data_IF_138778634845
#
_entry.id   IF_138778634845
#
_cell.length_a   1.000
_cell.length_b   1.000
_cell.length_c   1.000
_cell.angle_alpha   90.00
_cell.angle_beta   90.00
_cell.angle_gamma   90.00
#
_symmetry.space_group_name_H-M   'P 1'
#
loop_
_entity.id
_entity.type
_entity.pdbx_description
1 polymer ?
#
# COMPACT_ATOMS: atom_id res chain seq x y z
N UNK A 1 1.10 0.65 55.96
CA UNK A 1 1.01 1.04 54.66
C UNK A 1 0.49 0.19 53.66
N UNK A 2 -0.55 -0.44 53.15
CA UNK A 2 -1.11 -1.36 51.64
C UNK A 2 -0.93 -0.42 50.87
N UNK A 3 0.00 -0.25 49.58
CA UNK A 3 -0.10 0.55 48.51
C UNK A 3 -1.20 -0.17 47.39
N UNK A 4 -2.20 1.06 47.63
CA UNK A 4 -3.14 0.44 46.75
C UNK A 4 -2.46 1.22 45.08
N UNK A 5 -2.29 -0.03 44.27
CA UNK A 5 -2.10 0.28 43.06
C UNK A 5 -3.51 0.24 42.34
N UNK A 6 -3.87 1.57 41.41
CA UNK A 6 -4.94 1.63 40.65
C UNK A 6 -5.75 0.55 39.57
N UNK A 7 -6.28 -0.08 40.08
CA UNK A 7 -6.83 -1.01 39.21
C UNK A 7 -7.40 -0.79 37.44
N UNK A 8 -6.99 -0.61 36.97
CA UNK A 8 -7.23 -0.17 35.40
C UNK A 8 -8.10 -0.92 35.01
N UNK A 9 -9.34 -0.67 35.31
CA UNK A 9 -10.36 -0.96 34.74
C UNK A 9 -11.14 -1.25 33.06
N UNK A 10 -10.24 -2.51 32.66
CA UNK A 10 -10.78 -3.05 31.83
C UNK A 10 -12.37 -3.00 31.72
N UNK A 11 -12.83 -2.39 30.43
CA UNK A 11 -14.32 -1.72 30.26
C UNK A 11 -14.79 -3.04 29.45
N UNK A 12 -15.48 -3.71 30.15
CA UNK A 12 -16.48 -5.12 29.85
C UNK A 12 -17.09 -4.79 28.10
N UNK A 13 -16.36 -5.03 27.65
CA UNK A 13 -16.60 -4.72 25.98
C UNK A 13 -18.31 -5.88 25.92
N UNK A 14 -18.88 -6.05 26.51
CA UNK A 14 -19.71 -7.47 26.76
C UNK A 14 -21.51 -6.56 26.24
N UNK A 15 -21.73 -5.15 26.97
CA UNK A 15 -22.98 -4.55 26.02
C UNK A 15 -22.40 -3.64 24.65
N UNK A 16 -23.42 -3.63 23.91
CA UNK A 16 -23.75 -3.13 23.00
C UNK A 16 -23.19 -1.53 22.96
N UNK A 17 -23.46 -0.85 23.93
CA UNK A 17 -23.17 0.94 24.10
C UNK A 17 -21.73 0.66 24.66
N UNK A 18 -20.89 0.08 25.08
CA UNK A 18 -19.14 0.09 24.86
C UNK A 18 -18.83 0.11 23.24
N UNK A 19 -19.67 -0.76 22.37
CA UNK A 19 -19.27 -0.97 21.65
C UNK A 19 -19.93 0.67 20.33
N UNK A 20 -20.55 0.73 20.58
CA UNK A 20 -21.22 2.44 20.13
C UNK A 20 -19.96 3.02 20.28
N UNK A 21 -19.49 3.52 21.96
CA UNK A 21 -18.91 4.47 22.04
C UNK A 21 -17.48 4.11 21.85
N UNK A 22 -17.14 2.82 21.71
CA UNK A 22 -15.86 2.28 20.92
C UNK A 22 -16.01 3.45 19.20
N UNK A 23 -16.73 2.85 18.26
CA UNK A 23 -16.84 3.35 17.31
C UNK A 23 -17.31 5.21 16.73
N UNK A 24 -17.68 5.66 17.86
CA UNK A 24 -18.20 7.13 18.42
C UNK A 24 -16.17 7.57 18.13
N UNK A 25 -15.51 7.34 18.81
CA UNK A 25 -14.16 7.51 19.33
C UNK A 25 -13.29 6.88 17.93
N UNK A 26 -13.45 5.77 17.13
CA UNK A 26 -12.93 6.00 16.05
C UNK A 26 -12.88 6.44 15.30
N UNK A 27 -14.27 6.63 15.14
CA UNK A 27 -14.83 7.57 13.83
C UNK A 27 -14.86 9.33 14.10
N UNK A 28 -14.64 9.72 15.44
CA UNK A 28 -13.50 11.09 15.83
C UNK A 28 -12.61 10.93 15.65
N UNK A 29 -11.98 9.84 15.60
CA UNK A 29 -9.85 9.64 15.04
C UNK A 29 -10.36 9.80 13.76
N UNK A 30 -10.81 9.48 13.00
CA UNK A 30 -10.94 9.09 11.35
C UNK A 30 -11.19 10.58 11.11
N UNK A 31 -12.06 11.33 11.47
CA UNK A 31 -12.49 12.38 10.95
C UNK A 31 -11.45 13.86 11.02
N UNK A 32 -10.88 13.71 12.50
CA UNK A 32 -9.93 14.77 13.09
C UNK A 32 -8.77 14.23 11.89
N UNK A 33 -8.10 13.21 11.76
CA UNK A 33 -6.88 12.58 10.96
C UNK A 33 -7.22 13.08 9.01
N UNK A 34 -8.26 12.88 8.81
CA UNK A 34 -8.11 13.36 7.09
C UNK A 34 -8.32 14.72 7.33
N UNK A 35 -8.41 15.48 7.91
CA UNK A 35 -7.37 16.97 7.03
C UNK A 35 -6.10 16.96 6.82
N UNK A 36 -5.54 16.67 7.56
CA UNK A 36 -4.23 16.97 7.87
C UNK A 36 -3.69 16.01 6.82
N UNK A 37 -4.09 14.96 6.06
CA UNK A 37 -3.66 13.88 5.67
C UNK A 37 -4.24 14.44 3.99
N UNK A 38 -5.45 15.05 3.92
CA UNK A 38 -5.74 15.81 2.68
C UNK A 38 -4.99 17.21 2.31
N UNK A 39 -4.15 17.77 3.21
CA UNK A 39 -3.30 18.84 2.97
C UNK A 39 -1.71 18.16 2.63
N UNK A 40 -1.69 17.18 3.23
CA UNK A 40 0.04 16.17 2.71
C UNK A 40 -0.23 15.83 1.25
N UNK A 41 -1.34 15.44 1.13
CA UNK A 41 -1.63 14.59 -0.67
C UNK A 41 -1.68 16.10 -1.35
N UNK A 42 -2.40 17.25 -0.98
CA UNK A 42 -2.29 18.24 -2.17
C UNK A 42 -1.11 19.06 -2.04
N UNK A 43 -0.67 18.87 -0.86
CA UNK A 43 1.06 19.52 -1.21
C UNK A 43 1.70 18.45 -2.06
N UNK A 44 2.06 17.64 -1.61
CA UNK A 44 2.55 16.42 -2.89
C UNK A 44 2.12 16.60 -4.18
N UNK A 45 0.83 16.93 -4.79
CA UNK A 45 0.10 16.81 -6.07
C UNK A 45 0.58 18.18 -6.63
N UNK A 46 0.22 19.16 -5.25
CA UNK A 46 1.22 20.61 -6.22
C UNK A 46 2.44 20.37 -6.33
N UNK A 47 3.15 19.73 -5.81
CA UNK A 47 4.85 19.56 -5.80
C UNK A 47 5.16 19.25 -7.37
N UNK A 48 4.13 18.28 -7.24
CA UNK A 48 4.70 17.42 -8.58
C UNK A 48 3.20 17.35 -10.02
N UNK A 49 3.15 18.51 -10.32
CA UNK A 49 1.92 18.19 -11.51
C UNK A 49 3.13 17.30 -13.04
N UNK A 50 1.85 16.23 -13.50
CA UNK A 50 2.15 15.55 -14.28
C UNK A 50 2.31 16.01 -15.62
N UNK A 51 3.96 16.11 -15.96
CA UNK A 51 4.44 15.93 -17.05
C UNK A 51 5.01 15.09 -17.79
N UNK A 52 4.31 14.34 -18.75
CA UNK A 52 4.71 13.45 -19.31
C UNK A 52 5.97 13.16 -20.24
N UNK A 53 6.34 14.14 -20.88
CA UNK A 53 7.62 14.55 -21.15
C UNK A 53 9.15 14.36 -20.47
N UNK A 54 8.40 15.41 -19.09
CA UNK A 54 9.87 15.29 -18.12
C UNK A 54 9.43 14.06 -17.48
N UNK A 55 9.02 13.15 -16.99
CA UNK A 55 8.81 12.32 -16.40
C UNK A 55 9.92 11.32 -17.67
N UNK A 56 9.56 11.31 -18.77
CA UNK A 56 9.90 10.25 -19.96
C UNK A 56 11.68 10.40 -20.06
N UNK A 57 11.69 11.72 -19.65
CA UNK A 57 13.27 12.22 -20.15
C UNK A 57 13.69 12.09 -18.20
N UNK A 58 13.23 12.03 -17.76
CA UNK A 58 13.24 11.78 -15.74
C UNK A 58 13.63 10.33 -16.00
N UNK A 59 13.13 9.30 -16.29
CA UNK A 59 13.25 7.55 -16.09
C UNK A 59 14.17 7.10 -17.20
N UNK A 60 14.38 7.50 -18.58
CA UNK A 60 15.27 7.27 -19.74
C UNK A 60 16.53 6.67 -19.05
N UNK A 61 16.80 5.54 -19.21
CA UNK A 61 17.28 4.15 -19.28
C UNK A 61 18.85 4.77 -19.85
N UNK A 62 19.66 5.33 -19.68
CA UNK A 62 20.80 5.05 -19.62
C UNK A 62 22.08 3.83 -19.74
N UNK A 63 22.14 3.07 -18.45
CA UNK A 63 22.59 2.08 -17.81
C UNK A 63 21.67 0.86 -17.68
N UNK A 64 21.36 -0.45 -18.41
CA UNK A 64 20.45 -1.06 -18.46
C UNK A 64 20.82 -1.60 -16.56
N UNK A 65 21.84 -1.68 -16.34
CA UNK A 65 22.32 -2.80 -15.25
C UNK A 65 22.02 -1.97 -13.96
N UNK A 66 22.18 -0.66 -14.11
CA UNK A 66 21.46 0.63 -12.57
C UNK A 66 20.26 0.73 -12.90
N UNK A 67 19.23 0.00 -13.59
CA UNK A 67 17.70 0.38 -14.21
C UNK A 67 17.26 -0.92 -13.20
N UNK A 68 17.59 -1.41 -12.28
CA UNK A 68 16.94 -2.28 -11.85
C UNK A 68 15.64 -2.14 -11.17
N UNK A 69 15.74 -1.06 -10.67
CA UNK A 69 14.54 -0.39 -9.97
C UNK A 69 14.35 0.98 -10.55
N UNK A 70 13.34 2.06 -10.19
CA UNK A 70 12.91 3.21 -9.95
C UNK A 70 12.52 3.85 -8.37
N UNK A 71 13.26 4.62 -8.34
CA UNK A 71 13.51 4.97 -6.81
C UNK A 71 12.09 6.08 -6.70
N UNK A 72 11.71 6.78 -7.68
CA UNK A 72 10.70 7.77 -8.03
C UNK A 72 9.11 7.19 -7.45
N UNK A 73 9.24 5.96 -8.56
CA UNK A 73 8.03 5.42 -9.04
C UNK A 73 7.80 4.85 -7.02
N UNK A 74 8.81 4.11 -6.94
CA UNK A 74 8.91 3.86 -5.58
C UNK A 74 8.84 4.09 -4.46
N UNK A 75 9.05 6.00 -4.04
CA UNK A 75 8.22 6.67 -3.19
C UNK A 75 7.04 6.69 -3.09
N UNK A 76 6.54 6.91 -4.24
CA UNK A 76 5.03 7.49 -4.68
C UNK A 76 4.21 6.07 -4.74
N UNK A 77 4.94 5.14 -4.76
CA UNK A 77 3.93 3.57 -4.56
C UNK A 77 3.66 3.69 -3.06
N UNK A 78 4.87 3.89 -1.67
CA UNK A 78 4.95 4.03 -0.83
C UNK A 78 3.97 4.89 0.07
N UNK A 79 3.93 6.09 -0.79
CA UNK A 79 3.08 7.04 -0.31
C UNK A 79 1.60 6.49 -0.04
N UNK A 80 1.05 6.18 -1.65
CA UNK A 80 0.12 5.96 -2.59
C UNK A 80 -0.64 5.05 -1.60
N UNK A 81 -0.12 3.45 -1.36
CA UNK A 81 -0.21 1.97 -0.73
C UNK A 81 -0.27 2.53 0.86
N UNK A 82 -0.07 3.14 1.72
CA UNK A 82 -0.14 3.82 2.66
C UNK A 82 -1.71 4.56 3.17
N UNK A 83 -2.02 5.80 2.51
CA UNK A 83 -3.27 6.20 1.99
C UNK A 83 -4.29 5.96 1.49
N UNK A 84 -4.00 4.82 0.52
CA UNK A 84 -5.30 4.14 0.28
C UNK A 84 -5.37 3.33 1.79
N UNK A 85 -4.65 2.55 2.18
CA UNK A 85 -4.80 2.12 3.69
C UNK A 85 -5.43 2.50 4.54
N UNK A 86 -5.20 3.61 5.14
CA UNK A 86 -5.41 4.64 6.11
C UNK A 86 -6.81 4.97 5.44
N UNK A 87 -7.02 5.66 4.59
CA UNK A 87 -8.54 5.84 3.42
C UNK A 87 -9.72 4.48 3.51
N UNK A 88 -9.24 3.44 3.11
CA UNK A 88 -10.10 2.50 3.24
C UNK A 88 -10.57 1.94 4.72
N UNK A 89 -9.91 1.88 5.63
CA UNK A 89 -9.90 1.91 6.98
C UNK A 89 -10.81 2.92 7.57
N UNK A 90 -10.62 4.10 7.25
CA UNK A 90 -11.41 5.45 7.59
C UNK A 90 -12.95 5.14 7.51
N UNK A 91 -12.84 5.08 6.21
CA UNK A 91 -14.41 4.45 5.18
C UNK A 91 -15.32 3.49 5.57
N UNK A 92 -14.25 2.57 6.07
CA UNK A 92 -15.33 1.34 7.04
C UNK A 92 -15.82 1.81 8.22
N UNK A 93 -14.80 2.53 8.90
CA UNK A 93 -14.99 3.11 10.53
C UNK A 93 -16.13 3.93 10.55
N UNK A 94 -16.34 4.88 9.11
CA UNK A 94 -17.52 6.16 9.27
C UNK A 94 -18.53 5.39 9.06
N UNK A 95 -18.30 4.47 7.80
CA UNK A 95 -19.79 3.56 7.61
C UNK A 95 -19.89 2.98 8.67
N UNK A 96 -19.46 1.75 9.40
CA UNK A 96 -19.95 1.37 10.74
C UNK A 96 -20.48 2.31 11.19
N UNK A 97 -19.96 3.67 12.14
CA UNK A 97 -20.80 4.83 13.02
C UNK A 97 -21.70 5.07 12.25
N UNK A 98 -21.76 5.38 11.35
CA UNK A 98 -23.20 5.90 11.03
C UNK A 98 -24.08 4.87 10.44
N UNK A 99 -24.14 3.36 10.44
CA UNK A 99 -25.04 2.36 10.47
C UNK A 99 -25.48 2.32 11.82
N UNK A 100 -24.85 2.63 13.07
CA UNK A 100 -25.03 2.52 14.34
C UNK A 100 -25.72 3.82 14.64
N UNK A 101 -25.74 5.14 14.40
CA UNK A 101 -26.55 6.10 14.92
C UNK A 101 -27.95 5.69 13.86
N UNK A 102 -28.29 4.98 12.99
CA UNK A 102 -29.85 4.46 12.61
C UNK A 102 -30.60 4.31 14.05
N UNK A 103 -31.83 4.69 14.14
CA UNK A 103 -32.25 4.74 15.59
C UNK A 103 -33.45 3.27 15.44
N UNK A 104 -34.47 3.26 15.91
CA UNK A 104 -35.15 2.41 15.86
C UNK A 104 -35.95 2.46 14.90
N UNK A 105 -36.66 1.43 14.23
CA UNK A 105 -37.43 2.11 12.71
C UNK A 105 -38.62 2.07 13.75
N UNK A 106 -39.53 3.23 13.08
CA UNK A 106 -40.92 4.22 13.49
C UNK A 106 -41.43 4.52 12.21
N UNK A 107 -42.66 4.41 12.38
CA UNK A 107 -44.01 5.40 11.29
C UNK A 107 -43.41 6.82 11.58
N UNK A 108 -43.31 7.20 10.27
CA UNK A 108 -42.79 9.10 10.22
C UNK A 108 -41.53 9.51 10.79
N UNK A 109 -41.45 10.55 10.01
CA UNK A 109 -40.03 11.65 11.09
C UNK A 109 -39.08 10.38 10.46
N UNK A 110 -38.80 10.01 9.11
CA UNK A 110 -37.46 9.34 8.78
C UNK A 110 -36.38 10.37 7.56
N UNK A 111 -36.63 11.36 7.90
CA UNK A 111 -35.72 11.89 6.84
C UNK A 111 -34.39 12.53 7.36
N UNK A 112 -34.17 12.58 8.87
CA UNK A 112 -32.51 12.25 9.01
C UNK A 112 -32.22 11.06 9.22
N UNK A 113 -32.65 10.36 9.02
CA UNK A 113 -32.38 8.57 9.07
C UNK A 113 -32.65 8.27 7.46
N UNK A 114 -32.80 8.96 6.41
CA UNK A 114 -31.97 9.16 4.64
C UNK A 114 -31.08 9.83 5.06
N UNK A 115 -30.73 10.46 5.42
CA UNK A 115 -29.16 11.39 5.68
C UNK A 115 -28.08 10.53 6.19
N UNK A 116 -28.66 9.57 7.32
CA UNK A 116 -27.72 8.89 7.78
C UNK A 116 -27.38 7.99 6.77
N UNK A 117 -28.33 7.15 6.25
CA UNK A 117 -28.21 6.18 5.39
C UNK A 117 -27.19 6.56 3.81
N UNK A 118 -27.52 7.77 3.44
CA UNK A 118 -26.81 8.33 2.33
C UNK A 118 -25.43 8.23 2.60
N UNK A 119 -25.08 9.27 4.03
CA UNK A 119 -23.85 9.22 4.12
C UNK A 119 -23.11 7.68 4.52
N UNK A 120 -23.84 6.81 5.06
CA UNK A 120 -23.43 5.31 5.05
C UNK A 120 -22.67 4.79 3.68
N UNK A 121 -23.45 5.05 2.94
CA UNK A 121 -23.61 4.79 1.52
C UNK A 121 -22.52 5.30 0.37
N UNK A 122 -22.51 6.67 1.25
CA UNK A 122 -20.92 7.42 0.33
C UNK A 122 -19.93 6.66 0.70
N UNK A 123 -19.38 7.08 1.83
CA UNK A 123 -18.48 5.60 2.66
C UNK A 123 -18.12 4.34 2.34
N UNK A 124 -19.21 3.82 1.99
CA UNK A 124 -19.24 2.33 1.27
C UNK A 124 -18.90 2.40 -0.53
N UNK A 125 -19.64 3.20 -1.18
CA UNK A 125 -18.47 3.33 -2.01
C UNK A 125 -17.64 4.16 -2.36
N UNK A 126 -17.15 4.82 -1.53
CA UNK A 126 -16.02 5.84 -2.07
C UNK A 126 -14.54 4.10 -1.23
N UNK A 127 -15.17 3.29 -0.42
CA UNK A 127 -14.19 2.22 0.22
C UNK A 127 -14.07 1.46 -0.58
N UNK A 128 -15.44 1.02 -1.83
CA UNK A 128 -15.04 0.16 -2.56
C UNK A 128 -14.48 0.69 -3.71
N UNK A 129 -14.57 2.05 -4.06
CA UNK A 129 -13.51 2.34 -4.82
C UNK A 129 -12.06 2.20 -4.55
N UNK A 130 -11.60 2.50 -3.56
CA UNK A 130 -10.37 2.51 -2.73
C UNK A 130 -10.01 1.39 -2.45
N UNK A 131 -10.88 0.16 -2.43
CA UNK A 131 -10.48 -1.18 -2.39
C UNK A 131 -9.69 -1.74 -3.68
N UNK A 132 -10.59 -1.39 -4.96
CA UNK A 132 -10.36 -1.15 -6.32
C UNK A 132 -8.77 -0.86 -6.71
N UNK A 133 -8.41 0.21 -5.79
CA UNK A 133 -7.77 0.75 -6.20
C UNK A 133 -5.83 0.07 -5.73
N UNK A 134 -6.48 -0.39 -4.52
CA UNK A 134 -5.30 -0.90 -3.87
C UNK A 134 -4.87 -2.42 -4.12
N UNK A 135 -6.01 -3.12 -4.95
CA UNK A 135 -5.54 -4.61 -5.29
C UNK A 135 -4.91 -4.28 -6.37
N UNK A 136 -5.18 -3.04 -7.26
CA UNK A 136 -4.16 -2.76 -8.48
C UNK A 136 -3.12 -2.37 -8.33
N UNK A 137 -2.35 -1.68 -7.17
CA UNK A 137 -1.02 -1.09 -6.86
C UNK A 137 -0.32 -1.91 -6.83
N UNK A 138 0.19 -3.36 -6.51
CA UNK A 138 1.34 -4.04 -6.45
C UNK A 138 1.56 -4.35 -7.88
N UNK A 139 0.56 -4.23 -9.33
CA UNK A 139 0.92 -4.69 -10.41
C UNK A 139 1.91 -4.16 -11.17
N UNK A 140 2.54 -2.71 -10.51
CA UNK A 140 4.04 -2.21 -10.84
C UNK A 140 5.00 -3.31 -11.18
N UNK A 141 5.11 -3.85 -9.93
CA UNK A 141 6.44 -4.95 -10.14
C UNK A 141 6.13 -5.61 -10.78
N UNK A 142 4.87 -6.58 -10.98
CA UNK A 142 4.93 -7.35 -12.14
C UNK A 142 5.21 -6.92 -12.88
N UNK A 143 4.71 -5.95 -13.93
CA UNK A 143 4.61 -5.36 -15.53
C UNK A 143 5.91 -4.95 -15.37
N UNK A 144 6.85 -4.52 -14.22
CA UNK A 144 8.05 -3.81 -14.68
C UNK A 144 9.75 -4.96 -14.26
N UNK A 145 8.81 -5.44 -13.75
CA UNK A 145 9.57 -6.93 -13.33
C UNK A 145 9.99 -8.16 -14.85
N UNK A 146 8.60 -8.30 -15.58
CA UNK A 146 8.81 -8.58 -16.68
C UNK A 146 9.27 -7.81 -17.73
N UNK A 147 9.08 -6.26 -17.72
CA UNK A 147 9.96 -5.64 -19.25
C UNK A 147 11.26 -5.61 -18.56
N UNK A 148 11.64 -5.40 -17.46
CA UNK A 148 13.17 -5.60 -17.25
C UNK A 148 13.64 -6.77 -17.53
N UNK A 149 13.22 -8.32 -16.78
CA UNK A 149 13.64 -9.24 -17.38
C UNK A 149 14.12 -9.13 -18.57
N UNK A 150 13.52 -8.65 -19.88
CA UNK A 150 13.22 -8.75 -21.14
C UNK A 150 14.83 -7.95 -21.47
N UNK A 151 15.15 -6.87 -21.08
CA UNK A 151 16.60 -6.11 -21.02
C UNK A 151 17.65 -6.53 -20.24
N UNK A 152 17.14 -7.11 -19.04
CA UNK A 152 18.55 -7.10 -17.91
C UNK A 152 19.75 -8.42 -18.50
N UNK A 153 20.73 -7.72 -17.85
CA UNK A 153 22.17 -8.68 -18.25
C UNK A 153 22.00 -9.83 -18.70
N UNK A 154 21.70 -11.17 -19.39
CA UNK A 154 22.40 -12.56 -19.02
C UNK A 154 23.54 -12.89 -18.56
N UNK A 155 23.52 -13.19 -17.30
CA UNK A 155 24.62 -13.53 -16.90
C UNK A 155 24.59 -15.26 -16.43
N UNK A 156 25.61 -16.11 -17.33
CA UNK A 156 25.65 -17.65 -17.31
C UNK A 156 26.53 -18.36 -16.23
N UNK A 157 26.45 -18.52 -15.28
CA UNK A 157 27.80 -19.49 -14.86
C UNK A 157 27.66 -20.64 -14.76
N UNK A 158 28.73 -20.76 -16.12
CA UNK A 158 29.49 -22.33 -15.57
C UNK A 158 30.22 -22.65 -15.06
N UNK A 159 30.29 -23.53 -14.37
CA UNK A 159 31.00 -24.45 -13.34
C UNK A 159 31.73 -25.48 -14.13
N UNK A 160 32.93 -25.53 -14.51
CA UNK A 160 33.98 -26.70 -15.21
C UNK A 160 34.23 -27.64 -14.01
N UNK A 161 33.70 -28.52 -13.95
CA UNK A 161 34.57 -29.29 -12.60
C UNK A 161 35.53 -30.25 -13.42
N UNK A 162 36.41 -30.15 -13.22
CA UNK A 162 37.51 -31.63 -13.98
C UNK A 162 38.57 -31.66 -12.97
N UNK A 163 38.24 -33.32 -12.96
CA UNK A 163 39.22 -34.54 -12.24
C UNK A 163 40.29 -34.86 -12.93
N UNK A 164 41.61 -34.31 -12.40
CA UNK A 164 42.66 -35.34 -12.76
C UNK A 164 42.92 -36.09 -12.10
N UNK A 165 43.41 -37.63 -12.82
CA UNK A 165 44.20 -38.22 -11.93
C UNK A 165 45.84 -39.01 -12.59
N UNK A 166 46.70 -38.28 -11.89
CA UNK A 166 48.13 -38.71 -12.65
C UNK A 166 48.75 -39.81 -11.40
N UNK A 167 49.13 -40.83 -11.84
CA UNK A 167 49.70 -41.95 -11.24
C UNK A 167 51.66 -41.26 -11.39
N UNK A 168 51.89 -41.22 -9.85
CA UNK A 168 53.20 -40.82 -9.84
C UNK A 168 53.86 -42.01 -9.31
N UNK A 169 54.85 -42.51 -9.92
CA UNK A 169 55.88 -43.64 -9.57
C UNK A 169 57.26 -43.27 -8.99
N UNK A 170 57.25 -43.28 -8.02
CA UNK A 170 58.36 -42.70 -7.24
C UNK A 170 59.22 -44.70 -6.80
N UNK A 171 60.27 -44.25 -6.89
CA UNK A 171 61.26 -45.77 -6.53
C UNK A 171 61.94 -45.17 -5.41
N UNK A 172 61.94 -45.37 -3.80
CA UNK A 172 62.70 -45.79 -2.92
C UNK A 172 63.19 -47.06 -1.93
N UNK A 173 64.01 -47.71 -2.15
CA UNK A 173 63.79 -48.63 -1.50
C UNK A 173 62.99 -49.77 -1.41
N UNK A 174 62.71 -50.48 -2.69
CA UNK A 174 62.28 -51.89 -3.06
C UNK A 174 61.00 -52.49 -2.54
N UNK A 175 60.27 -51.28 -1.74
CA UNK A 175 58.98 -51.65 -1.55
C UNK A 175 57.93 -50.68 -2.39
N UNK A 176 57.14 -51.26 -3.46
CA UNK A 176 56.12 -50.33 -4.17
C UNK A 176 54.91 -49.64 -3.74
N UNK A 177 55.25 -48.21 -3.25
CA UNK A 177 53.73 -47.83 -2.73
C UNK A 177 53.26 -47.02 -3.53
N UNK A 178 52.10 -47.02 -4.28
CA UNK A 178 51.03 -46.04 -5.18
C UNK A 178 50.53 -45.07 -4.13
N UNK A 179 50.95 -44.09 -4.38
CA UNK A 179 49.52 -43.13 -3.83
C UNK A 179 49.37 -42.48 -4.74
N UNK A 180 47.76 -42.58 -4.75
CA UNK A 180 46.86 -41.80 -5.81
C UNK A 180 47.05 -40.19 -5.23
N UNK A 181 47.61 -39.54 -5.93
CA UNK A 181 46.92 -38.02 -5.60
C UNK A 181 45.87 -37.55 -6.48
N UNK A 182 44.66 -36.93 -5.49
CA UNK A 182 43.47 -36.99 -6.47
C UNK A 182 43.60 -35.55 -6.42
N UNK A 183 43.43 -34.25 -7.68
CA UNK A 183 43.44 -33.05 -8.01
C UNK A 183 41.75 -33.12 -8.23
N UNK A 184 41.58 -31.98 -7.17
CA UNK A 184 40.11 -31.56 -7.55
C UNK A 184 40.21 -30.02 -7.89
N UNK A 185 39.86 -29.61 -9.31
CA UNK A 185 40.13 -28.05 -9.92
C UNK A 185 38.69 -27.44 -10.57
N UNK A 186 38.44 -26.61 -9.77
CA UNK A 186 36.78 -25.82 -10.13
C UNK A 186 37.47 -24.82 -11.02
N UNK A 187 37.07 -24.07 -12.00
CA UNK A 187 37.30 -22.94 -12.75
C UNK A 187 35.53 -22.62 -12.90
N UNK A 188 35.12 -21.18 -12.68
CA UNK A 188 34.01 -20.74 -12.69
C UNK A 188 34.47 -19.75 -13.90
N UNK A 189 33.93 -19.73 -15.27
CA UNK A 189 33.83 -18.84 -16.19
C UNK A 189 32.61 -18.04 -16.29
N UNK A 190 32.32 -16.46 -16.03
CA UNK A 190 31.47 -15.85 -16.26
C UNK A 190 31.40 -15.58 -17.67
N UNK A 191 30.18 -15.67 -18.38
CA UNK A 191 29.96 -15.53 -19.69
C UNK A 191 28.58 -14.74 -19.59
N UNK A 192 28.69 -13.43 -19.95
CA UNK A 192 27.55 -12.77 -20.66
C UNK A 192 27.60 -13.14 -21.79
N UNK A 193 26.16 -14.23 -22.03
CA UNK A 193 25.66 -14.30 -23.85
C UNK A 193 24.39 -13.72 -23.36
N UNK A 194 24.25 -12.67 -24.08
CA UNK A 194 22.80 -12.21 -24.42
C UNK A 194 22.84 -11.15 -25.32
N UNK A 195 21.98 -10.78 -26.60
CA UNK A 195 22.11 -9.68 -27.72
C UNK A 195 21.59 -8.07 -26.90
N UNK A 196 21.61 -7.32 -27.18
CA UNK A 196 21.97 -5.88 -27.14
C UNK A 196 20.07 -5.86 -26.79
N UNK A 197 19.52 -5.50 -26.09
CA UNK A 197 18.11 -5.25 -25.64
C UNK A 197 17.68 -4.18 -27.08
N UNK A 198 16.87 -4.02 -27.28
CA UNK A 198 15.91 -3.24 -28.15
C UNK A 198 15.63 -1.91 -28.04
N UNK A 199 16.09 -1.12 -28.56
CA UNK A 199 15.43 0.09 -28.34
C UNK A 199 13.50 0.36 -27.86
N UNK A 200 12.94 -0.33 -28.57
CA UNK A 200 11.77 -0.65 -28.22
C UNK A 200 11.49 -1.26 -26.78
N UNK A 201 12.26 -1.99 -26.20
CA UNK A 201 12.07 -3.30 -25.01
C UNK A 201 12.48 -2.08 -23.97
N UNK A 202 13.78 -1.03 -23.96
CA UNK A 202 14.26 0.35 -23.16
C UNK A 202 12.59 0.72 -23.07
N UNK A 203 12.41 1.46 -24.24
CA UNK A 203 11.52 2.14 -24.01
C UNK A 203 10.01 1.67 -23.43
N UNK A 204 9.74 0.48 -23.57
CA UNK A 204 8.94 0.08 -22.95
C UNK A 204 9.31 0.20 -21.17
N UNK A 205 9.95 -0.35 -20.91
CA UNK A 205 10.29 -0.23 -19.45
C UNK A 205 10.16 1.35 -19.13
N UNK A 206 10.41 2.04 -19.49
CA UNK A 206 10.60 4.02 -19.39
C UNK A 206 8.98 4.21 -19.27
N UNK A 207 8.52 3.42 -20.35
CA UNK A 207 6.35 3.82 -20.45
C UNK A 207 5.90 3.64 -19.47
N UNK A 208 6.50 1.97 -19.34
CA UNK A 208 5.77 1.58 -17.87
C UNK A 208 5.87 2.55 -16.32
N UNK A 209 7.28 2.84 -16.28
CA UNK A 209 7.65 3.71 -14.99
C UNK A 209 6.83 5.09 -15.10
N UNK A 210 6.61 5.78 -16.20
CA UNK A 210 5.53 6.90 -16.71
C UNK A 210 4.48 6.56 -16.32
N UNK A 211 3.75 5.74 -17.18
CA UNK A 211 2.38 5.10 -16.80
C UNK A 211 2.17 4.92 -15.27
N UNK A 212 2.98 4.04 -14.51
CA UNK A 212 2.27 3.78 -13.15
C UNK A 212 2.81 5.24 -12.79
N UNK A 213 3.71 6.00 -12.40
CA UNK A 213 3.82 7.38 -11.82
C UNK A 213 2.25 8.04 -12.23
N UNK A 214 1.97 8.29 -13.06
CA UNK A 214 0.51 8.77 -13.33
C UNK A 214 -0.52 8.15 -12.92
N UNK A 215 -0.35 6.66 -12.57
CA UNK A 215 -1.38 6.05 -12.06
C UNK A 215 -1.73 6.08 -10.73
N UNK A 216 -0.67 6.18 -10.07
CA UNK A 216 -0.10 6.64 -8.29
C UNK A 216 -0.55 8.15 -8.09
N UNK A 217 -0.12 8.89 -9.14
CA UNK A 217 -0.73 10.13 -8.99
C UNK A 217 -2.12 10.23 -8.92
N UNK A 218 -3.24 9.54 -10.14
CA UNK A 218 -4.07 10.09 -10.12
C UNK A 218 -5.14 9.00 -8.53
N UNK A 219 -4.53 7.89 -8.22
CA UNK A 219 -5.01 7.19 -6.81
C UNK A 219 -4.50 8.91 -5.97
N UNK A 220 -3.65 9.02 -5.79
CA UNK A 220 -3.46 10.18 -4.20
C UNK A 220 -5.02 11.25 -4.68
N UNK A 221 -4.54 12.01 -5.84
CA UNK A 221 -5.98 12.75 -5.91
C UNK A 221 -7.02 12.05 -5.74
N UNK A 222 -7.65 10.73 -6.38
CA UNK A 222 -8.52 10.33 -5.85
C UNK A 222 -9.16 10.36 -5.04
N UNK A 223 -7.95 9.62 -3.85
CA UNK A 223 -8.23 9.51 -2.25
C UNK A 223 -8.27 10.85 -1.27
N UNK A 224 -7.75 12.42 -1.95
CA UNK A 224 -7.56 13.22 -1.11
C UNK A 224 -9.40 13.72 -1.66
N UNK A 225 -9.86 13.98 -3.01
CA UNK A 225 -11.13 14.11 -3.50
C UNK A 225 -12.43 13.63 -2.45
N UNK A 226 -11.59 12.21 -2.48
CA UNK A 226 -12.96 11.42 -1.68
C UNK A 226 -13.04 11.86 -0.22
N UNK A 227 -11.68 12.19 0.67
CA UNK A 227 -11.68 12.72 2.08
C UNK A 227 -12.43 14.18 1.88
N UNK A 228 -12.43 15.18 0.93
CA UNK A 228 -13.09 16.46 1.01
C UNK A 228 -14.29 15.92 0.76
N UNK A 229 -15.33 15.15 -0.09
CA UNK A 229 -15.82 14.83 -0.19
C UNK A 229 -16.92 14.33 0.76
N UNK A 230 -16.38 13.66 1.54
CA UNK A 230 -16.93 12.47 2.59
C UNK A 230 -17.09 13.65 3.74
N UNK A 231 -15.75 13.63 4.05
CA UNK A 231 -15.77 15.10 5.99
C UNK A 231 -16.92 16.57 5.34
N UNK A 232 -17.05 17.19 4.13
CA UNK A 232 -17.76 17.79 3.86
C UNK A 232 -19.61 17.54 3.93
N UNK A 233 -19.29 16.70 3.43
CA UNK A 233 -20.87 15.67 3.60
C UNK A 233 -21.47 15.49 5.23
N UNK A 234 -20.15 15.27 6.04
CA UNK A 234 -20.25 14.60 7.38
C UNK A 234 -20.65 15.61 8.22
N UNK A 235 -20.06 17.14 7.69
CA UNK A 235 -19.98 18.15 8.66
C UNK A 235 -21.21 18.96 8.49
N UNK A 236 -21.96 19.18 7.26
CA UNK A 236 -23.25 19.77 6.47
C UNK A 236 -24.00 19.26 7.20
N UNK A 237 -24.13 17.65 7.68
CA UNK A 237 -25.30 17.06 8.14
C UNK A 237 -24.89 16.74 9.48
N UNK A 238 -23.93 16.98 10.62
CA UNK A 238 -23.60 16.55 11.76
C UNK A 238 -25.29 16.30 12.63
N UNK A 239 -25.68 17.38 12.45
CA UNK A 239 -27.15 17.48 13.74
C UNK A 239 -27.74 16.38 13.35
N UNK A 240 -28.00 16.29 12.36
CA UNK A 240 -29.26 14.92 11.72
C UNK A 240 -28.10 13.69 11.94
N UNK A 241 -26.83 13.51 11.57
CA UNK A 241 -25.93 12.41 11.80
C UNK A 241 -26.45 12.27 13.32
N UNK A 242 -25.94 12.95 14.42
CA UNK A 242 -26.43 12.92 16.04
C UNK A 242 -27.47 12.23 16.58
N UNK A 243 -28.76 13.30 15.73
CA UNK A 243 -30.28 13.36 16.05
C UNK A 243 -31.06 13.13 14.63
N UNK A 244 -31.20 11.76 14.17
CA UNK A 244 -31.91 11.82 13.08
C UNK A 244 -33.91 11.40 13.75
N UNK A 245 -33.70 11.64 14.17
CA UNK A 245 -34.90 11.87 14.41
C UNK A 245 -35.63 13.42 15.47
N UNK A 246 -34.37 14.08 15.34
CA UNK A 246 -34.08 15.61 16.48
C UNK A 246 -34.08 15.00 17.55
N UNK A 247 -33.71 16.50 18.45
CA UNK A 247 -33.98 15.84 20.23
C UNK A 247 -35.10 15.37 20.71
N UNK A 248 -35.60 14.30 21.30
CA UNK A 248 -36.75 14.26 21.89
C UNK A 248 -36.50 15.04 22.96
N UNK A 249 -37.55 16.22 22.68
CA UNK A 249 -37.47 17.02 23.53
C UNK A 249 -37.52 16.65 24.96
N UNK A 250 -36.50 16.91 25.59
CA UNK A 250 -36.43 17.00 27.27
C UNK A 250 -37.77 17.33 28.09
N UNK A 251 -38.68 16.45 27.83
CA UNK A 251 -39.67 17.07 29.47
C UNK A 251 -39.31 16.63 30.39
N UNK A 252 -38.45 17.71 30.71
CA UNK A 252 -38.22 17.89 32.77
C UNK A 252 -36.85 18.72 32.65
N UNK A 253 -37.82 20.15 32.51
CA UNK A 253 -36.98 20.98 33.71
C UNK A 253 -38.28 21.51 34.47
N UNK A 254 -38.39 21.49 35.57
CA UNK A 254 -38.93 21.92 36.58
C UNK A 254 -38.22 22.07 37.67
N UNK A 255 -38.48 23.58 37.59
CA UNK A 255 -37.34 24.65 38.58
C UNK A 255 -36.33 24.05 39.54
#
# INVERSE_FOLDING_TARGET
>A
SPSHHPNTTSRDISNMDAIREKYNTEAGNAKAAIPERFLKLDALLSANPPDVAALSAQFAITDVAAAADNSTVGALMSTTTSELFFATSAMSVLETWLKLCVPAIEDGNNFGVGIVMEAAKMCSDARGELEKLQASVPDYYKERGAAYAAIAPKTTTSTTESTSKADDKSTKDGTLEATAKEGASSSSETKTTGGTASPDQISHVVALDVMWYLKLYAACDRVRSLYAAVCDFLEKNEEKIQAPKGERGGGMSMY
#
